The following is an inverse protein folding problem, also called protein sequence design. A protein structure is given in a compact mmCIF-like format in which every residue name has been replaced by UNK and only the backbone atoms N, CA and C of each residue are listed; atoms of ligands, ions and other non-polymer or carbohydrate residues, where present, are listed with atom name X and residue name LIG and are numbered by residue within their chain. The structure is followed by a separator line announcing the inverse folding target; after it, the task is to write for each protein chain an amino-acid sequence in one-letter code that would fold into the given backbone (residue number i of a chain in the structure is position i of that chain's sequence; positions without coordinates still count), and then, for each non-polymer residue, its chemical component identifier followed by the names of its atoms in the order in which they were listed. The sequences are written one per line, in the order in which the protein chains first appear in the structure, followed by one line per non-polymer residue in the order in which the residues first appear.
data_IF_249356552508
#
_entry.id   IF_249356552508
#
_cell.length_a   1.000
_cell.length_b   1.000
_cell.length_c   1.000
_cell.angle_alpha   90.00
_cell.angle_beta   90.00
_cell.angle_gamma   90.00
#
_symmetry.space_group_name_H-M   'P 1'
#
loop_
_entity.id
_entity.type
_entity.pdbx_description
1 polymer ?
#
# COMPACT_ATOMS: atom_id res chain seq x y z
N UNK A 1 -18.35 -0.44 -6.60
CA UNK A 1 -18.50 -2.06 -7.09
C UNK A 1 -17.41 -2.48 -8.06
N UNK A 2 -16.94 -3.83 -7.84
CA UNK A 2 -15.72 -4.64 -8.56
C UNK A 2 -14.48 -3.75 -9.11
N UNK A 3 -15.35 -3.37 -10.05
CA UNK A 3 -14.69 -2.51 -11.07
C UNK A 3 -13.23 -1.54 -10.72
N UNK A 4 -13.98 -0.95 -9.93
CA UNK A 4 -12.66 0.22 -9.45
C UNK A 4 -11.65 -0.71 -8.95
N UNK A 5 -11.59 -1.94 -8.56
CA UNK A 5 -9.73 -2.58 -8.41
C UNK A 5 -9.40 -3.04 -9.44
N UNK A 6 -9.67 -3.28 -10.39
CA UNK A 6 -9.06 -3.81 -11.45
C UNK A 6 -7.99 -3.07 -11.81
N UNK A 7 -7.65 -1.90 -11.60
CA UNK A 7 -6.30 -1.17 -11.62
C UNK A 7 -5.30 -1.40 -11.06
N UNK A 8 -5.74 -2.10 -9.79
CA UNK A 8 -4.94 -2.07 -8.30
C UNK A 8 -4.50 -4.00 -8.66
N UNK A 9 -4.98 -4.55 -9.36
CA UNK A 9 -4.51 -6.21 -9.75
C UNK A 9 -3.18 -6.15 -10.11
N UNK A 10 -2.71 -5.68 -10.89
CA UNK A 10 -1.11 -5.92 -11.26
C UNK A 10 -0.22 -5.25 -10.14
N UNK A 11 -0.51 -4.36 -9.34
CA UNK A 11 0.04 -3.44 -8.51
C UNK A 11 0.36 -4.39 -7.22
N UNK A 12 -0.73 -5.09 -6.98
CA UNK A 12 -1.01 -6.16 -5.65
C UNK A 12 -0.68 -7.30 -6.17
N UNK A 13 -0.30 -8.16 -7.43
CA UNK A 13 0.26 -9.16 -7.79
C UNK A 13 1.89 -8.99 -7.30
N UNK A 14 2.62 -7.57 -7.48
CA UNK A 14 3.49 -6.76 -7.19
C UNK A 14 4.07 -7.32 -5.43
N UNK A 15 3.13 -7.30 -4.73
CA UNK A 15 3.20 -7.03 -3.18
C UNK A 15 3.83 -8.32 -3.00
N UNK A 16 2.83 -9.69 -3.50
CA UNK A 16 3.37 -11.01 -3.50
C UNK A 16 5.18 -11.16 -3.83
N UNK A 17 5.65 -10.90 -2.61
CA UNK A 17 7.39 -10.71 -2.74
C UNK A 17 7.87 -12.41 -3.20
N UNK A 18 8.60 -12.87 -4.06
CA UNK A 18 9.41 -14.18 -3.64
C UNK A 18 10.22 -14.29 -2.69
N UNK A 19 10.08 -15.98 -1.70
CA UNK A 19 10.97 -15.74 -0.78
C UNK A 19 12.00 -15.58 -0.90
N UNK A 20 13.00 -16.11 -2.47
CA UNK A 20 14.93 -16.07 -2.69
C UNK A 20 15.37 -14.83 -2.53
N UNK A 21 14.50 -13.57 -3.02
CA UNK A 21 15.18 -12.10 -2.95
C UNK A 21 16.14 -12.10 -1.28
N UNK A 22 17.08 -11.75 -1.93
CA UNK A 22 17.95 -10.74 -0.25
C UNK A 22 17.05 -9.80 0.48
N UNK A 23 17.08 -9.84 1.86
CA UNK A 23 16.39 -8.89 2.57
C UNK A 23 16.41 -7.86 2.28
N UNK A 24 17.54 -6.70 1.98
CA UNK A 24 17.59 -5.94 1.41
C UNK A 24 17.07 -5.42 0.07
N UNK A 25 17.20 -6.31 -0.97
CA UNK A 25 16.07 -6.31 -2.43
C UNK A 25 14.75 -6.38 -1.87
N UNK A 26 14.09 -7.07 -1.02
CA UNK A 26 13.03 -7.22 -0.76
C UNK A 26 12.36 -5.55 -0.05
N UNK A 27 13.53 -5.23 1.16
CA UNK A 27 12.97 -4.09 1.44
C UNK A 27 13.11 -2.91 0.70
N UNK A 28 13.79 -2.64 -0.11
CA UNK A 28 14.12 -1.39 -1.31
C UNK A 28 12.47 -2.13 -2.56
N UNK A 29 12.38 -2.58 -2.81
CA UNK A 29 11.18 -3.28 -3.70
C UNK A 29 9.55 -3.23 -2.71
N UNK A 30 9.64 -3.61 -1.63
CA UNK A 30 8.33 -3.58 -0.70
C UNK A 30 8.49 -1.77 -0.53
N UNK A 31 9.42 -0.83 -0.45
CA UNK A 31 9.35 0.63 -0.34
C UNK A 31 8.81 1.26 -1.18
N UNK A 32 9.21 0.72 -2.87
CA UNK A 32 8.47 0.99 -3.92
C UNK A 32 7.30 0.70 -3.96
N UNK A 33 6.86 -0.16 -4.08
CA UNK A 33 5.36 -0.99 -4.19
C UNK A 33 4.60 -0.10 -3.07
N UNK A 34 4.91 -0.21 -2.15
CA UNK A 34 4.17 0.67 -1.11
C UNK A 34 4.09 2.32 -1.44
N UNK A 35 4.72 2.74 -2.22
CA UNK A 35 4.38 3.93 -2.64
C UNK A 35 3.89 4.42 -3.56
N UNK A 36 3.79 3.32 -4.56
CA UNK A 36 2.91 2.93 -5.56
C UNK A 36 1.68 3.06 -5.57
N UNK A 37 1.04 2.07 -4.58
CA UNK A 37 0.12 1.90 -4.30
C UNK A 37 -0.63 2.86 -3.50
N UNK A 38 -0.28 3.15 -2.20
CA UNK A 38 -0.63 4.13 -1.19
C UNK A 38 -0.89 5.44 -2.24
N UNK A 39 0.39 5.85 -2.89
CA UNK A 39 -0.61 7.26 -4.18
C UNK A 39 -1.76 6.96 -4.63
N UNK A 40 -1.70 5.73 -5.19
CA UNK A 40 -3.04 5.42 -6.11
C UNK A 40 -4.27 5.17 -5.27
N UNK A 41 -4.37 5.02 -3.88
CA UNK A 41 -5.54 4.71 -3.06
C UNK A 41 -5.81 6.23 -2.53
N UNK A 42 -4.31 6.99 -2.37
CA UNK A 42 -5.17 8.31 -2.39
C UNK A 42 -5.62 9.01 -3.18
N UNK A 43 -4.89 8.53 -4.40
CA UNK A 43 -5.75 9.68 -5.65
C UNK A 43 -7.31 9.21 -6.00
N UNK A 44 -7.55 7.89 -5.51
CA UNK A 44 -8.36 7.15 -5.74
C UNK A 44 -9.67 7.92 -4.74
N UNK A 45 -9.17 7.85 -3.17
CA UNK A 45 -10.13 8.53 -2.27
C UNK A 45 -10.75 10.02 -2.62
N UNK A 46 -9.72 10.74 -2.84
CA UNK A 46 -9.58 11.84 -3.31
C UNK A 46 -10.60 12.33 -4.72
N UNK A 47 -10.78 11.36 -5.63
CA UNK A 47 -11.33 11.52 -6.91
C UNK A 47 -13.07 10.92 -6.71
N UNK A 48 -13.15 10.03 -5.88
CA UNK A 48 -14.53 8.97 -6.01
C UNK A 48 -15.04 8.91 -4.58
N UNK A 49 -14.35 9.07 -3.50
CA UNK A 49 -14.90 9.14 -2.33
C UNK A 49 -15.45 10.41 -1.64
N UNK A 50 -16.60 10.83 -0.92
CA UNK A 50 -16.99 11.42 -0.24
C UNK A 50 -15.82 11.43 1.04
N UNK A 51 -15.59 12.87 1.53
CA UNK A 51 -15.10 12.72 3.00
C UNK A 51 -15.92 12.40 4.09
N UNK A 52 -16.87 12.16 4.19
CA UNK A 52 -17.09 10.72 5.14
C UNK A 52 -17.05 9.23 4.55
N UNK A 53 -16.99 9.01 3.72
CA UNK A 53 -16.41 7.59 3.35
C UNK A 53 -15.09 7.67 3.62
N UNK A 54 -14.49 8.48 3.12
CA UNK A 54 -12.58 8.66 2.78
C UNK A 54 -12.14 7.25 4.38
N UNK A 55 -12.46 7.77 5.73
CA UNK A 55 -12.07 6.88 6.21
C UNK A 55 -12.67 5.20 6.14
N UNK A 56 -13.62 5.00 5.97
CA UNK A 56 -14.02 3.58 5.68
C UNK A 56 -13.14 2.83 4.35
N UNK A 57 -12.93 3.63 3.20
CA UNK A 57 -12.26 3.00 2.02
C UNK A 57 -11.21 3.18 2.12
N UNK A 58 -10.55 3.82 3.04
CA UNK A 58 -8.80 4.19 3.36
C UNK A 58 -8.67 2.56 3.98
N UNK A 59 -9.16 2.27 5.27
CA UNK A 59 -9.37 1.35 5.87
C UNK A 59 -9.33 -0.36 4.90
N UNK A 60 -10.74 -0.10 4.26
CA UNK A 60 -10.83 -1.16 3.46
C UNK A 60 -9.66 -2.00 2.29
N UNK A 61 -9.30 -0.52 1.87
CA UNK A 61 -8.08 -0.56 0.94
C UNK A 61 -6.58 -1.59 1.65
N UNK A 62 -6.63 -0.85 3.36
CA UNK A 62 -5.01 -1.72 3.43
C UNK A 62 -5.27 -2.65 4.04
N UNK A 63 -6.57 -3.67 4.16
CA UNK A 63 -7.06 -4.53 4.83
C UNK A 63 -6.94 -5.33 3.77
N UNK A 64 -7.03 -4.77 2.36
CA UNK A 64 -7.25 -5.77 1.39
C UNK A 64 -5.60 -5.67 0.69
N UNK A 65 -5.17 -4.91 0.88
CA UNK A 65 -3.33 -5.12 0.46
C UNK A 65 -2.73 -5.75 1.32
N UNK A 66 -3.35 -6.24 2.77
CA UNK A 66 -2.87 -7.04 3.54
C UNK A 66 -2.70 -8.18 3.49
N UNK A 67 -3.47 -8.73 2.23
CA UNK A 67 -3.87 -9.79 1.73
C UNK A 67 -2.98 -10.08 0.89
N UNK A 68 -2.36 -9.23 0.49
CA UNK A 68 -0.74 -9.36 -0.44
C UNK A 68 0.53 -9.63 0.15
N UNK A 69 0.65 -9.11 1.24
CA UNK A 69 1.70 -9.09 2.37
C UNK A 69 2.34 -9.44 3.62
N UNK A 70 3.16 -9.97 4.15
CA UNK A 70 3.32 -10.30 5.41
C UNK A 70 2.84 -9.92 6.47
N UNK A 71 2.86 -8.29 6.21
CA UNK A 71 2.44 -6.96 7.39
C UNK A 71 0.72 -6.78 7.13
N UNK A 72 0.58 -6.77 8.20
CA UNK A 72 -0.98 -6.02 8.57
C UNK A 72 -0.80 -4.84 8.16
N UNK A 73 -2.49 -4.49 8.06
CA UNK A 73 -3.13 -3.13 7.18
C UNK A 73 -2.43 -2.13 8.26
N UNK A 74 -2.36 -2.18 9.88
CA UNK A 74 -2.05 -0.65 10.12
C UNK A 74 -0.77 -0.82 10.30
N UNK A 75 0.75 -2.06 9.89
CA UNK A 75 1.88 -1.83 9.93
C UNK A 75 2.04 -1.20 8.42
N UNK A 76 0.99 -1.78 7.23
CA UNK A 76 1.26 -0.69 6.00
C UNK A 76 1.29 0.42 5.75
N UNK A 77 0.02 0.92 6.25
CA UNK A 77 -0.41 2.53 6.27
C UNK A 77 0.61 2.94 7.50
N UNK A 78 1.09 2.57 8.17
CA UNK A 78 2.50 3.29 9.16
C UNK A 78 3.71 3.56 8.50
N UNK A 79 4.10 2.68 7.72
CA UNK A 79 5.09 2.97 6.82
C UNK A 79 4.69 3.23 5.10
N UNK A 80 3.58 3.41 4.80
CA UNK A 80 3.17 4.59 4.08
C UNK A 80 3.22 5.51 4.31
N UNK A 81 2.96 6.46 5.61
CA UNK A 81 2.53 7.98 6.37
C UNK A 81 4.18 8.32 6.44
N UNK A 82 4.83 7.22 6.54
CA UNK A 82 6.27 7.56 7.28
C UNK A 82 7.44 7.64 5.66
N UNK A 83 7.07 7.44 5.11
CA UNK A 83 7.62 7.18 3.61
C UNK A 83 6.98 8.55 3.02
N UNK A 84 5.66 8.58 3.22
CA UNK A 84 5.39 9.79 2.78
C UNK A 84 5.67 10.96 3.54
N UNK A 85 6.18 10.64 4.39
CA UNK A 85 6.54 12.06 5.05
C UNK A 85 8.12 12.50 5.19
N UNK A 86 8.71 12.07 4.20
CA UNK A 86 10.36 11.70 3.89
C UNK A 86 10.97 11.78 4.57
N UNK A 87 10.44 10.80 6.19
CA UNK A 87 11.09 10.18 7.21
C UNK A 87 11.72 8.85 6.79
N UNK A 88 13.32 8.97 6.12
CA UNK A 88 13.18 7.85 5.43
C UNK A 88 14.40 6.98 6.01
N UNK A 89 15.11 7.28 7.55
CA UNK A 89 16.43 7.47 8.07
C UNK A 89 16.02 6.61 9.58
N UNK A 90 14.58 6.49 10.07
CA UNK A 90 14.11 5.36 11.05
C UNK A 90 14.27 4.03 11.03
N UNK A 91 14.28 3.83 9.54
CA UNK A 91 14.39 1.97 9.72
C UNK A 91 15.12 1.30 9.04
N UNK A 92 16.38 1.68 9.06
CA UNK A 92 17.83 1.30 8.92
C UNK A 92 18.27 0.63 10.56
#
# INVERSE_FOLDING_TARGET
CKELFRPFKKALRKLHLPQHLPREKKQKYMKESLTIIGHRIDLFLQKYCRASEVKHWQKMFWQFISLFSELDAKQLQKLYKYIKSNRTDKFL
#
